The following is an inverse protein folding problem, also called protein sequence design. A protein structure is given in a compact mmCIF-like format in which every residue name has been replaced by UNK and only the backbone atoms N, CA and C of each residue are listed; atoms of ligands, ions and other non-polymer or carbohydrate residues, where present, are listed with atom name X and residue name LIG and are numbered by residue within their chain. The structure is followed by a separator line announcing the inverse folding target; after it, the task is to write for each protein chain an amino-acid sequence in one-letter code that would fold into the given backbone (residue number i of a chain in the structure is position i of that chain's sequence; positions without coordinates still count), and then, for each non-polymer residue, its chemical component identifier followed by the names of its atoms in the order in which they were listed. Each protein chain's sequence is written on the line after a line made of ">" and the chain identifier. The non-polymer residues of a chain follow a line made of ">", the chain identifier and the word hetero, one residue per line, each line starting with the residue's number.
data_IF_491236313959
#
_entry.id   IF_491236313959
#
_cell.length_a   1.000
_cell.length_b   1.000
_cell.length_c   1.000
_cell.angle_alpha   90.00
_cell.angle_beta   90.00
_cell.angle_gamma   90.00
#
_symmetry.space_group_name_H-M   'P 1'
#
loop_
_entity.id
_entity.type
_entity.pdbx_description
1 polymer ?
#
# COMPACT_ATOMS: atom_id res chain seq x y z
N UNK A 1 -44.29 27.78 -5.43
CA UNK A 1 -43.10 27.97 -6.25
C UNK A 1 -42.04 28.56 -4.62
N UNK A 2 -41.61 27.60 -4.31
CA UNK A 2 -40.50 27.79 -2.88
C UNK A 2 -39.58 28.91 -2.43
N UNK A 3 -39.88 29.94 -1.56
CA UNK A 3 -38.73 30.53 -1.00
C UNK A 3 -37.02 30.56 -1.64
N UNK A 4 -36.76 29.11 -1.69
CA UNK A 4 -35.42 27.88 -1.67
C UNK A 4 -35.16 28.44 -3.15
N UNK A 5 -36.09 28.34 -4.17
CA UNK A 5 -35.72 28.81 -5.66
C UNK A 5 -35.27 30.57 -5.82
N UNK A 6 -35.85 31.29 -5.10
CA UNK A 6 -35.84 32.76 -4.82
C UNK A 6 -34.38 32.51 -4.72
N UNK A 7 -33.93 32.34 -3.45
CA UNK A 7 -32.67 32.27 -3.05
C UNK A 7 -31.48 32.11 -3.48
N UNK A 8 -31.72 30.95 -4.83
CA UNK A 8 -31.17 30.34 -5.25
C UNK A 8 -30.59 31.20 -6.44
N UNK A 9 -31.61 32.01 -7.04
CA UNK A 9 -31.05 32.88 -8.32
C UNK A 9 -30.65 34.45 -7.91
N UNK A 10 -31.33 35.10 -6.61
CA UNK A 10 -30.29 35.59 -6.28
C UNK A 10 -28.91 35.63 -5.53
N UNK A 11 -28.56 34.87 -5.01
CA UNK A 11 -27.26 35.15 -4.57
C UNK A 11 -26.22 33.88 -4.47
N UNK A 12 -25.73 32.94 -5.94
CA UNK A 12 -25.63 32.01 -6.57
C UNK A 12 -23.80 31.60 -5.94
N UNK A 13 -22.77 32.82 -5.39
CA UNK A 13 -22.30 32.85 -4.65
C UNK A 13 -22.05 32.35 -3.14
N UNK A 14 -23.50 32.76 -2.54
CA UNK A 14 -23.46 32.24 -1.07
C UNK A 14 -23.84 31.24 -1.14
N UNK A 15 -24.94 30.44 -2.10
CA UNK A 15 -25.05 29.19 -1.88
C UNK A 15 -24.20 28.39 -1.80
N UNK A 16 -23.17 28.77 -2.81
CA UNK A 16 -22.14 27.58 -3.08
C UNK A 16 -21.24 27.56 -2.01
N UNK A 17 -20.66 28.94 -1.60
CA UNK A 17 -20.01 28.48 -0.39
C UNK A 17 -20.77 27.80 0.72
N UNK A 18 -21.90 28.13 1.08
CA UNK A 18 -22.64 26.92 1.93
C UNK A 18 -22.72 25.47 1.48
N UNK A 19 -23.03 24.97 0.55
CA UNK A 19 -22.88 23.98 0.44
C UNK A 19 -21.72 22.95 0.20
N UNK A 20 -20.68 23.79 -0.28
CA UNK A 20 -19.26 23.34 -0.08
C UNK A 20 -18.60 22.27 1.21
N UNK A 21 -18.80 22.80 2.53
CA UNK A 21 -18.94 22.15 3.62
C UNK A 21 -19.91 20.86 3.58
N UNK A 22 -21.03 20.91 3.16
CA UNK A 22 -21.65 19.65 3.34
C UNK A 22 -21.60 18.74 2.28
N UNK A 23 -21.71 19.18 0.88
CA UNK A 23 -20.87 18.27 -0.31
C UNK A 23 -19.52 17.35 0.06
N UNK A 24 -18.70 18.05 1.23
CA UNK A 24 -17.69 17.39 1.55
C UNK A 24 -17.78 16.74 2.40
N UNK A 25 -18.74 16.89 3.74
CA UNK A 25 -19.20 16.16 4.76
C UNK A 25 -19.46 14.71 3.58
N UNK A 26 -20.57 14.69 3.00
CA UNK A 26 -21.30 13.63 1.70
C UNK A 26 -20.17 12.44 1.12
N UNK A 27 -19.30 13.40 0.57
CA UNK A 27 -18.19 12.28 -0.24
C UNK A 27 -17.50 11.99 0.90
N UNK A 28 -17.41 12.22 2.40
CA UNK A 28 -16.59 11.07 3.36
C UNK A 28 -17.42 10.08 3.37
N UNK A 29 -18.35 10.43 3.90
CA UNK A 29 -20.03 9.88 4.17
C UNK A 29 -19.55 8.68 3.34
N UNK A 30 -19.84 8.97 2.08
CA UNK A 30 -19.70 7.59 1.00
C UNK A 30 -18.39 6.75 0.87
N UNK A 31 -17.24 7.42 1.36
CA UNK A 31 -16.25 6.61 1.14
C UNK A 31 -16.21 5.79 2.60
N UNK A 32 -16.56 5.98 3.64
CA UNK A 32 -16.79 5.68 4.87
C UNK A 32 -17.57 4.36 4.69
N UNK A 33 -19.22 4.79 4.27
CA UNK A 33 -20.01 3.64 4.16
C UNK A 33 -19.53 2.67 2.92
N UNK A 34 -19.02 2.63 2.41
CA UNK A 34 -18.62 1.58 1.19
C UNK A 34 -17.12 1.22 1.65
N UNK A 35 -16.70 1.75 2.78
CA UNK A 35 -15.61 0.71 3.07
C UNK A 35 -16.05 0.10 4.49
N UNK A 36 -16.66 0.57 5.26
CA UNK A 36 -17.23 -0.17 6.24
C UNK A 36 -18.44 -1.45 5.57
N UNK A 37 -18.99 -1.18 4.59
CA UNK A 37 -19.76 -2.41 4.02
C UNK A 37 -18.98 -3.60 3.19
N UNK A 38 -17.56 -2.77 2.78
CA UNK A 38 -16.71 -3.72 2.31
C UNK A 38 -15.87 -4.81 3.13
N UNK A 39 -15.39 -3.84 4.35
CA UNK A 39 -14.48 -4.72 5.42
C UNK A 39 -16.25 -5.95 6.07
N UNK A 40 -17.14 -4.96 6.32
CA UNK A 40 -18.39 -6.09 6.33
C UNK A 40 -18.67 -7.22 5.91
N UNK A 41 -18.58 -7.31 4.48
CA UNK A 41 -18.72 -8.33 4.11
C UNK A 41 -17.00 -9.33 4.08
N UNK A 42 -16.48 -8.93 4.35
CA UNK A 42 -14.71 -9.54 4.11
C UNK A 42 -15.75 -11.44 4.50
N UNK A 43 -16.23 -11.44 5.69
CA UNK A 43 -16.50 -13.01 6.22
C UNK A 43 -16.95 -13.42 5.60
N UNK A 44 -18.32 -12.96 5.18
CA UNK A 44 -18.98 -13.58 4.39
C UNK A 44 -18.56 -14.10 2.51
N UNK A 45 -17.66 -13.54 1.96
CA UNK A 45 -16.35 -13.47 0.77
C UNK A 45 -15.70 -15.00 1.14
N UNK A 46 -14.99 -14.70 2.46
CA UNK A 46 -14.01 -15.26 2.80
C UNK A 46 -14.71 -16.78 2.95
N UNK A 47 -15.53 -17.31 3.16
CA UNK A 47 -16.74 -18.33 3.27
C UNK A 47 -17.13 -18.97 1.99
N UNK A 48 -17.76 -17.55 1.01
CA UNK A 48 -18.41 -18.48 -0.13
C UNK A 48 -17.68 -18.85 -1.24
N UNK A 49 -16.58 -17.41 -1.83
CA UNK A 49 -15.83 -17.37 -2.76
C UNK A 49 -14.97 -17.69 -2.46
N UNK A 50 -14.01 -18.96 -2.12
CA UNK A 50 -12.89 -19.18 -1.87
C UNK A 50 -12.24 -19.41 -3.33
N UNK A 51 -12.81 -20.12 -4.41
CA UNK A 51 -12.22 -20.56 -5.36
C UNK A 51 -11.83 -19.00 -6.32
N UNK A 52 -12.91 -17.80 -5.90
CA UNK A 52 -12.26 -16.53 -6.62
C UNK A 52 -10.84 -16.01 -5.70
N UNK A 53 -10.50 -16.08 -5.10
CA UNK A 53 -9.81 -15.78 -3.81
C UNK A 53 -8.21 -15.80 -4.06
N UNK A 54 -8.54 -17.81 -4.32
CA UNK A 54 -7.42 -18.21 -4.98
C UNK A 54 -7.01 -17.84 -6.18
N UNK A 55 -7.80 -17.81 -7.29
CA UNK A 55 -7.41 -17.09 -8.35
C UNK A 55 -6.60 -15.40 -8.19
N UNK A 56 -7.60 -14.80 -7.29
CA UNK A 56 -7.22 -13.13 -7.25
C UNK A 56 -5.85 -12.91 -6.23
N UNK A 57 -5.38 -14.16 -5.22
CA UNK A 57 -4.29 -14.87 -4.70
C UNK A 57 -3.04 -15.05 -5.66
N UNK A 58 -3.35 -15.54 -6.87
CA UNK A 58 -2.32 -16.22 -7.68
C UNK A 58 -1.86 -14.86 -9.01
N UNK A 59 -2.97 -14.27 -9.14
CA UNK A 59 -2.98 -13.12 -9.85
C UNK A 59 -2.09 -11.86 -9.07
N UNK A 60 -2.51 -11.98 -7.99
CA UNK A 60 -1.24 -10.87 -7.04
C UNK A 60 -0.15 -11.24 -6.87
N UNK A 61 0.17 -12.57 -6.96
CA UNK A 61 1.64 -13.20 -6.83
C UNK A 61 2.29 -13.44 -7.96
N UNK A 62 1.67 -13.93 -9.27
CA UNK A 62 1.95 -13.74 -10.26
C UNK A 62 1.96 -13.02 -11.34
N UNK A 63 1.57 -11.95 -11.45
CA UNK A 63 0.99 -10.84 -11.69
C UNK A 63 -0.33 -11.19 -13.01
N UNK A 64 -0.87 -10.06 -13.48
CA UNK A 64 -2.14 -10.09 -14.35
C UNK A 64 -1.66 -9.94 -15.84
N UNK A 65 -1.85 -10.64 -16.71
CA UNK A 65 -1.21 -10.11 -18.23
C UNK A 65 0.46 -10.46 -18.56
N UNK A 66 0.30 -9.09 -19.27
CA UNK A 66 2.32 -9.13 -19.45
C UNK A 66 2.83 -9.12 -18.24
N UNK A 67 2.59 -8.58 -17.24
CA UNK A 67 3.39 -8.61 -15.86
C UNK A 67 3.38 -10.15 -15.48
N UNK A 68 2.31 -11.07 -15.69
CA UNK A 68 2.76 -12.41 -15.34
C UNK A 68 4.27 -12.68 -15.65
N UNK A 69 4.62 -12.39 -17.25
CA UNK A 69 5.37 -13.13 -17.73
C UNK A 69 6.76 -12.22 -17.57
N UNK A 70 6.96 -11.36 -16.65
CA UNK A 70 8.25 -10.58 -15.82
C UNK A 70 8.01 -10.90 -14.44
N UNK A 71 7.36 -11.27 -13.83
CA UNK A 71 6.92 -11.93 -12.55
C UNK A 71 6.22 -11.05 -11.31
N UNK A 72 5.26 -10.33 -12.32
CA UNK A 72 4.46 -10.06 -11.40
C UNK A 72 4.77 -8.85 -10.34
N UNK A 73 3.85 -8.45 -9.10
CA UNK A 73 3.71 -7.71 -8.12
C UNK A 73 5.13 -7.91 -7.11
N UNK A 74 5.69 -9.03 -6.83
CA UNK A 74 6.54 -9.69 -6.15
C UNK A 74 7.93 -9.49 -6.65
N UNK A 75 8.25 -9.61 -7.92
CA UNK A 75 9.04 -9.37 -8.85
C UNK A 75 9.46 -7.85 -8.83
N UNK A 76 8.27 -6.83 -9.20
CA UNK A 76 8.65 -5.60 -9.16
C UNK A 76 8.85 -4.72 -7.64
N UNK A 77 8.21 -5.26 -6.78
CA UNK A 77 8.08 -4.78 -5.42
C UNK A 77 9.67 -5.53 -4.45
N UNK A 78 9.73 -6.65 -5.21
CA UNK A 78 11.28 -7.23 -4.49
C UNK A 78 12.40 -6.68 -5.05
N UNK A 79 12.26 -5.72 -6.40
CA UNK A 79 12.99 -5.88 -7.48
C UNK A 79 12.96 -3.56 -6.91
N UNK A 80 12.08 -2.87 -6.37
CA UNK A 80 12.46 -1.91 -5.47
C UNK A 80 12.61 -1.85 -4.65
N UNK A 81 12.50 -2.87 -3.71
CA UNK A 81 12.69 -2.94 -2.38
C UNK A 81 14.78 -3.67 -1.97
N UNK A 82 14.97 -4.14 -2.88
CA UNK A 82 16.47 -4.42 -3.35
C UNK A 82 16.80 -3.17 -3.62
N UNK A 83 16.73 -1.99 -4.60
CA UNK A 83 17.01 -1.28 -4.83
C UNK A 83 17.41 0.01 -4.08
N UNK A 84 16.17 -0.36 -3.18
CA UNK A 84 16.02 0.71 -1.94
C UNK A 84 17.08 0.50 -1.02
N UNK A 85 17.32 -0.80 -0.53
CA UNK A 85 18.56 -1.06 0.05
C UNK A 85 19.78 -0.91 -0.07
N UNK A 86 19.96 -1.26 -1.40
CA UNK A 86 21.58 -0.74 -2.01
C UNK A 86 21.72 0.88 -1.89
N UNK A 87 20.71 1.42 -2.36
CA UNK A 87 20.80 2.59 -1.89
C UNK A 87 21.03 3.25 -0.89
N UNK A 88 20.49 3.05 0.21
CA UNK A 88 19.91 3.21 1.63
C UNK A 88 22.09 2.70 2.12
N UNK A 89 22.33 1.28 1.93
CA UNK A 89 23.49 1.13 2.01
C UNK A 89 24.79 1.98 1.35
N UNK A 90 24.59 2.50 -0.06
CA UNK A 90 25.17 3.42 -0.33
C UNK A 90 25.12 5.07 0.44
N UNK A 91 23.99 5.37 0.65
CA UNK A 91 24.24 5.95 1.41
C UNK A 91 24.72 6.52 2.83
N UNK A 92 24.16 5.18 3.66
CA UNK A 92 24.79 4.94 5.01
C UNK A 92 26.39 4.89 4.90
N UNK A 93 27.09 4.00 4.40
CA UNK A 93 28.33 4.23 4.40
C UNK A 93 28.96 5.34 3.84
N UNK A 94 28.61 6.26 3.13
CA UNK A 94 29.33 7.29 2.81
C UNK A 94 28.91 8.36 4.32
N UNK A 95 27.90 8.51 4.91
CA UNK A 95 27.55 9.12 5.74
C UNK A 95 27.66 9.21 7.03
N UNK A 96 28.43 7.71 7.03
CA UNK A 96 29.00 7.17 8.76
C UNK A 96 30.45 7.30 8.18
N UNK A 97 31.23 7.29 7.08
CA UNK A 97 32.15 7.00 7.00
C UNK A 97 32.83 8.81 6.39
N UNK A 98 31.63 9.59 6.51
CA UNK A 98 32.12 11.11 6.67
C UNK A 98 32.52 11.51 8.41
N UNK A 99 32.19 10.42 9.07
CA UNK A 99 32.60 10.36 10.66
C UNK A 99 33.19 9.53 11.52
N UNK A 100 33.68 9.03 10.26
CA UNK A 100 34.67 7.32 10.82
C UNK A 100 34.15 6.31 11.59
N UNK A 101 32.24 6.49 11.31
CA UNK A 101 32.05 5.05 12.14
C UNK A 101 31.24 4.56 10.90
N UNK A 102 31.69 3.72 9.38
CA UNK A 102 31.07 2.94 8.57
C UNK A 102 31.21 1.67 8.89
N UNK A 103 31.95 1.18 9.95
CA UNK A 103 31.51 0.11 10.64
C UNK A 103 29.82 0.00 11.26
N UNK A 104 29.48 1.04 11.39
CA UNK A 104 27.86 0.81 11.84
C UNK A 104 27.03 0.63 10.78
N UNK A 105 27.34 0.60 9.24
CA UNK A 105 26.14 0.38 8.33
C UNK A 105 25.22 -0.61 8.09
N UNK A 106 25.81 -1.70 9.40
CA UNK A 106 24.95 -3.10 9.69
C UNK A 106 23.64 -2.83 10.51
N UNK A 107 23.90 -1.79 10.97
CA UNK A 107 23.05 -1.77 12.15
C UNK A 107 21.64 -0.06 11.15
N UNK A 108 22.45 0.38 10.03
CA UNK A 108 21.39 1.35 9.29
C UNK A 108 20.40 0.13 8.34
N UNK A 109 21.16 -0.97 8.08
CA UNK A 109 20.14 -1.81 7.32
C UNK A 109 19.28 -2.62 8.65
N UNK A 110 19.34 -2.78 9.79
CA UNK A 110 18.87 -3.51 10.53
C UNK A 110 17.96 -2.88 11.13
N UNK A 111 18.04 -1.29 11.13
CA UNK A 111 16.89 -0.63 11.68
C UNK A 111 15.81 0.33 10.51
N UNK A 112 16.53 0.73 10.16
CA UNK A 112 16.22 2.03 9.11
C UNK A 112 14.99 0.93 7.54
N UNK A 113 15.73 -0.11 7.55
CA UNK A 113 15.46 -1.20 6.23
C UNK A 113 14.10 -1.15 7.18
N UNK A 114 13.57 -2.14 8.15
CA UNK A 114 13.05 -2.43 8.93
C UNK A 114 11.61 -1.49 9.28
N UNK A 115 12.47 -0.90 9.87
CA UNK A 115 11.11 0.69 9.96
C UNK A 115 10.39 1.43 9.50
N UNK A 116 11.02 1.62 8.39
CA UNK A 116 10.78 2.87 7.71
C UNK A 116 11.24 2.53 6.01
N UNK A 117 12.11 1.94 5.26
CA UNK A 117 12.35 2.06 3.73
C UNK A 117 11.48 0.96 3.70
N UNK A 118 11.30 -0.25 3.82
CA UNK A 118 10.74 -1.97 3.50
C UNK A 118 9.57 -1.63 3.31
N UNK A 119 8.95 -1.08 4.29
CA UNK A 119 7.39 -0.82 4.39
C UNK A 119 6.54 0.42 3.52
N UNK A 120 7.80 1.31 3.14
CA UNK A 120 7.79 2.39 2.34
C UNK A 120 7.80 1.72 0.89
N UNK A 121 8.14 1.20 0.63
CA UNK A 121 9.00 1.03 -0.60
C UNK A 121 7.65 0.04 -1.39
N UNK A 122 7.81 -1.09 -0.39
CA UNK A 122 6.63 -2.13 -0.75
C UNK A 122 5.15 -2.06 -0.68
N UNK A 123 4.65 -0.79 -0.33
CA UNK A 123 3.56 -0.07 -0.17
C UNK A 123 3.42 0.99 -1.60
N UNK A 124 4.41 1.73 -1.91
CA UNK A 124 4.55 2.45 -2.75
C UNK A 124 4.32 1.21 -4.27
N UNK A 125 5.25 0.15 -4.18
CA UNK A 125 5.57 -0.24 -5.16
C UNK A 125 3.89 -1.24 -5.80
N UNK A 126 3.43 -2.06 -4.45
CA UNK A 126 2.19 -2.48 -4.08
C UNK A 126 0.99 -1.52 -4.68
N UNK A 127 0.60 0.12 -4.66
CA UNK A 127 -0.04 0.93 -4.85
C UNK A 127 0.00 0.53 -6.44
N UNK A 128 1.30 0.72 -6.92
CA UNK A 128 1.18 1.63 -8.44
C UNK A 128 1.29 0.49 -9.00
N UNK A 129 1.42 -1.47 -8.43
CA UNK A 129 1.17 -2.20 -9.66
C UNK A 129 0.08 -3.16 -9.12
N UNK A 130 -0.41 -3.70 -8.26
CA UNK A 130 -1.35 -4.48 -8.08
C UNK A 130 -2.86 -3.48 -7.72
N UNK A 131 -2.35 -2.43 -7.10
CA UNK A 131 -3.46 -1.63 -6.74
C UNK A 131 -3.60 -0.61 -7.82
N UNK A 132 -3.50 -0.63 -8.82
CA UNK A 132 -3.59 0.05 -10.20
C UNK A 132 -3.84 -0.99 -10.90
N UNK A 133 -3.59 -2.10 -10.99
CA UNK A 133 -4.21 -2.95 -11.39
C UNK A 133 -5.93 -3.54 -11.32
N UNK A 134 -5.82 -3.49 -10.12
CA UNK A 134 -7.33 -3.49 -9.17
C UNK A 134 -8.21 -2.48 -9.58
N UNK A 135 -7.75 -1.33 -9.55
CA UNK A 135 -8.80 0.15 -10.29
C UNK A 135 -9.03 -0.28 -11.43
N UNK A 136 -8.17 -0.82 -12.30
CA UNK A 136 -8.00 -0.69 -13.96
C UNK A 136 -9.41 -1.55 -14.43
N UNK A 137 -8.99 -2.74 -13.76
CA UNK A 137 -9.71 -3.96 -13.90
C UNK A 137 -11.66 -3.71 -13.13
N UNK A 138 -11.68 -3.12 -11.83
CA UNK A 138 -13.21 -2.97 -11.45
C UNK A 138 -13.76 -1.37 -12.49
N UNK A 139 -12.82 -1.00 -12.75
CA UNK A 139 -12.98 0.27 -13.63
C UNK A 139 -13.79 -0.12 -15.07
N UNK A 140 -12.79 -0.83 -15.59
CA UNK A 140 -13.43 -1.49 -16.87
C UNK A 140 -14.77 -2.55 -16.68
N UNK A 141 -14.82 -3.41 -15.86
CA UNK A 141 -16.03 -3.85 -15.65
C UNK A 141 -17.59 -2.87 -15.45
N UNK A 142 -16.93 -1.78 -14.49
CA UNK A 142 -18.52 -1.28 -14.60
C UNK A 142 -18.66 -0.13 -15.60
N UNK A 143 -17.40 0.61 -16.60
CA UNK A 143 -17.76 0.71 -17.54
C UNK A 143 -18.46 -0.20 -18.90
N UNK A 144 -17.92 -1.56 -18.72
CA UNK A 144 -18.76 -2.24 -19.60
C UNK A 144 -20.04 -3.07 -19.25
N UNK A 145 -20.82 -2.17 -17.92
CA UNK A 145 -22.03 -2.48 -17.23
C UNK A 145 -21.69 -4.07 -16.61
N UNK A 146 -20.86 -4.74 -16.46
CA UNK A 146 -20.55 -5.43 -15.50
C UNK A 146 -21.28 -6.27 -14.02
N UNK A 147 -20.70 -4.79 -13.39
CA UNK A 147 -20.95 -4.63 -11.94
C UNK A 147 -22.41 -4.60 -11.97
N UNK A 148 -23.32 -3.80 -12.78
CA UNK A 148 -24.85 -3.61 -13.08
C UNK A 148 -25.59 -5.14 -13.39
N UNK A 149 -24.69 -5.80 -14.33
CA UNK A 149 -25.36 -7.19 -14.83
C UNK A 149 -25.27 -8.42 -13.76
N UNK A 150 -23.96 -8.28 -12.20
CA UNK A 150 -23.96 -8.77 -11.31
C UNK A 150 -24.85 -8.67 -10.34
N UNK A 151 -25.60 -7.44 -10.49
CA UNK A 151 -26.77 -6.76 -8.94
C UNK A 151 -27.99 -7.52 -9.77
N UNK A 152 -28.55 -7.49 -11.35
CA UNK A 152 -29.61 -7.76 -11.96
C UNK A 152 -29.83 -9.37 -11.49
N UNK A 153 -28.67 -10.01 -11.73
CA UNK A 153 -28.73 -11.75 -11.42
C UNK A 153 -28.52 -11.51 -9.53
N UNK A 154 -28.97 -10.23 -8.56
CA UNK A 154 -29.31 -10.98 -7.13
C UNK A 154 -28.08 -10.82 -6.68
N UNK A 155 -26.53 -11.01 -7.14
CA UNK A 155 -25.32 -11.31 -6.28
C UNK A 155 -24.78 -10.10 -6.18
N UNK A 156 -24.73 -9.59 -4.79
CA UNK A 156 -23.97 -8.48 -4.29
C UNK A 156 -22.71 -8.27 -4.45
N UNK A 157 -22.87 -7.13 -5.56
CA UNK A 157 -21.49 -6.86 -6.12
C UNK A 157 -19.98 -6.18 -5.44
N UNK A 158 -20.36 -5.74 -4.14
CA UNK A 158 -19.24 -5.36 -3.22
C UNK A 158 -18.61 -6.35 -2.72
N UNK A 159 -19.56 -7.41 -2.28
CA UNK A 159 -18.96 -8.81 -1.07
C UNK A 159 -17.88 -9.53 -2.09
N UNK A 160 -19.06 -9.82 -3.91
CA UNK A 160 -18.07 -10.30 -4.46
C UNK A 160 -17.20 -9.88 -5.32
N UNK A 161 -17.07 -8.59 -5.05
CA UNK A 161 -16.05 -7.86 -6.21
C UNK A 161 -14.50 -7.40 -4.92
N UNK A 162 -15.46 -6.85 -4.51
CA UNK A 162 -14.45 -5.60 -3.19
C UNK A 162 -14.04 -6.55 -2.38
N UNK A 163 -14.62 -7.99 -2.08
CA UNK A 163 -14.04 -7.78 -0.34
C UNK A 163 -13.61 -9.20 -0.56
N UNK A 164 -14.12 -9.61 -1.51
CA UNK A 164 -13.05 -11.23 -2.26
C UNK A 164 -11.34 -10.70 -2.46
N UNK A 165 -11.45 -9.12 -3.20
CA UNK A 165 -10.13 -8.85 -3.30
C UNK A 165 -9.15 -7.93 -2.17
N UNK A 166 -9.90 -7.78 -1.08
CA UNK A 166 -9.14 -7.33 0.25
C UNK A 166 -8.75 -8.60 0.59
N UNK A 167 -9.85 -9.80 0.81
CA UNK A 167 -9.38 -11.04 1.63
C UNK A 167 -8.13 -11.65 0.86
N UNK A 168 -7.95 -11.73 -0.35
CA UNK A 168 -6.58 -11.97 -1.25
C UNK A 168 -5.37 -11.51 -1.57
N UNK A 169 -5.87 -10.04 -0.98
CA UNK A 169 -4.20 -9.08 -0.89
C UNK A 169 -3.93 -9.15 0.11
N UNK A 170 -4.57 -9.63 1.28
CA UNK A 170 -4.16 -9.66 3.09
C UNK A 170 -3.45 -11.07 3.11
N UNK A 171 -4.51 -12.14 2.29
CA UNK A 171 -3.12 -13.35 2.01
C UNK A 171 -1.27 -13.05 1.41
N UNK A 172 -1.94 -12.53 0.03
CA UNK A 172 -0.63 -12.26 -0.26
C UNK A 172 0.29 -11.42 0.13
N UNK A 173 -0.16 -10.28 0.57
CA UNK A 173 1.15 -9.38 1.44
C UNK A 173 2.00 -10.12 2.09
N UNK A 174 1.58 -10.84 2.70
CA UNK A 174 2.60 -11.52 4.04
C UNK A 174 3.61 -11.85 3.22
N UNK A 175 3.90 -12.97 2.19
CA UNK A 175 4.65 -13.39 1.72
C UNK A 175 5.65 -12.64 0.55
N UNK A 176 4.66 -11.96 0.05
CA UNK A 176 5.36 -10.45 -0.54
C UNK A 176 6.46 -10.24 -0.14
N UNK A 177 6.05 -9.38 1.05
CA UNK A 177 6.57 -8.71 2.13
C UNK A 177 8.38 -9.29 2.67
N UNK A 178 7.71 -10.82 3.24
CA UNK A 178 8.44 -11.42 3.25
C UNK A 178 10.15 -11.23 2.37
N UNK A 179 9.84 -11.45 1.13
CA UNK A 179 10.61 -11.10 0.11
C UNK A 179 10.93 -9.90 -0.04
N UNK A 180 10.47 -8.97 0.10
CA UNK A 180 10.79 -7.78 -0.10
C UNK A 180 11.72 -7.17 1.02
N UNK A 181 11.71 -7.65 2.37
CA UNK A 181 12.63 -7.63 3.56
C UNK A 181 13.77 -8.25 3.24
N UNK A 182 13.87 -9.61 2.69
CA UNK A 182 14.88 -9.96 2.23
C UNK A 182 15.75 -9.74 1.34
N UNK A 183 15.36 -9.30 0.42
CA UNK A 183 15.72 -8.74 -0.47
C UNK A 183 16.66 -7.03 -0.46
N UNK A 184 15.50 -6.34 0.69
CA UNK A 184 16.30 -5.43 1.32
C UNK A 184 18.09 -5.49 1.96
N UNK A 185 17.75 -6.09 2.82
CA UNK A 185 18.89 -7.01 3.59
C UNK A 185 20.20 -7.37 2.57
N UNK A 186 19.62 -8.24 1.54
CA UNK A 186 20.10 -8.85 1.03
C UNK A 186 21.37 -7.58 0.06
N UNK A 187 20.44 -6.82 -0.77
CA UNK A 187 21.20 -5.64 -1.36
C UNK A 187 22.10 -5.10 -0.26
N UNK A 188 21.37 -4.52 0.86
CA UNK A 188 22.47 -3.55 1.89
C UNK A 188 24.01 -4.48 1.94
N UNK A 189 23.91 -5.57 2.71
CA UNK A 189 24.82 -6.35 2.43
C UNK A 189 25.51 -6.32 1.64
N UNK A 190 25.42 -7.11 0.34
CA UNK A 190 26.53 -6.80 -0.81
C UNK A 190 27.14 -5.24 -1.40
N UNK A 191 25.66 -4.48 -1.06
CA UNK A 191 26.32 -3.10 -1.72
C UNK A 191 27.94 -3.22 -0.05
N UNK A 192 27.26 -2.93 0.88
CA UNK A 192 28.34 -2.52 1.62
C UNK A 192 29.74 -3.68 1.81
N UNK A 193 29.65 -4.80 1.87
CA UNK A 193 30.76 -5.86 2.43
C UNK A 193 31.35 -5.83 0.63
N UNK A 194 30.54 -6.32 -0.49
CA UNK A 194 31.44 -6.85 -2.01
C UNK A 194 32.04 -5.30 -2.63
N UNK A 195 30.65 -4.23 -2.40
CA UNK A 195 30.87 -2.93 -3.08
C UNK A 195 32.08 -2.01 -2.55
N UNK A 196 31.92 -2.17 -0.93
CA UNK A 196 32.90 -1.18 -0.51
C UNK A 196 34.20 -1.99 0.56
N UNK A 197 33.83 -3.29 0.20
CA UNK A 197 34.94 -3.33 0.94
C UNK A 197 35.00 -3.81 2.48
N UNK A 198 33.82 -3.50 2.93
CA UNK A 198 33.78 -3.68 4.79
C UNK A 198 33.79 -5.20 4.51
N UNK A 199 34.69 -5.53 6.28
CA UNK A 199 34.51 -6.91 6.70
C UNK A 199 32.87 -7.51 6.87
N UNK A 200 32.55 -8.40 6.08
CA UNK A 200 31.57 -9.07 6.29
C UNK A 200 31.08 -9.55 7.87
N UNK A 201 32.37 -10.00 8.41
CA UNK A 201 32.22 -9.97 10.48
C UNK A 201 31.71 -8.95 11.21
N UNK A 202 32.37 -7.96 10.88
CA UNK A 202 31.66 -6.92 10.93
C UNK A 202 30.12 -6.48 11.02
N UNK A 203 30.20 -5.88 9.61
CA UNK A 203 28.45 -5.95 9.23
C UNK A 203 27.38 -6.79 9.75
N UNK A 204 27.96 -8.31 10.06
CA UNK A 204 26.90 -9.17 10.69
C UNK A 204 26.67 -8.88 12.41
N UNK A 205 27.97 -8.55 12.83
CA UNK A 205 28.13 -8.42 14.01
C UNK A 205 27.03 -6.95 14.37
N UNK A 206 27.16 -6.13 13.68
CA UNK A 206 26.85 -4.71 13.97
C UNK A 206 24.84 -4.84 13.57
N UNK A 207 24.97 -5.93 12.44
CA UNK A 207 23.30 -6.18 11.94
C UNK A 207 22.84 -6.93 12.98
N UNK A 208 22.96 -8.61 13.55
CA UNK A 208 22.59 -9.29 14.68
C UNK A 208 22.34 -8.46 16.31
N UNK A 209 23.10 -7.77 15.96
CA UNK A 209 22.78 -6.47 17.66
C UNK A 209 21.54 -6.12 17.46
N UNK A 210 21.09 -5.45 16.38
CA UNK A 210 20.66 -4.20 16.35
C UNK A 210 19.62 -4.64 15.54
N UNK A 211 19.54 -5.85 14.82
CA UNK A 211 18.09 -6.55 14.50
C UNK A 211 17.53 -7.08 15.63
N UNK A 212 16.22 -6.53 15.72
CA UNK A 212 15.21 -6.84 17.04
C UNK A 212 13.90 -7.38 16.70
N UNK A 213 13.89 -8.57 16.23
CA UNK A 213 12.86 -9.40 15.73
C UNK A 213 11.45 -9.23 16.68
N UNK A 214 11.21 -8.10 17.33
CA UNK A 214 9.79 -7.42 17.45
C UNK A 214 9.74 -6.54 16.53
N UNK A 215 10.84 -5.12 16.26
CA UNK A 215 10.47 -4.72 14.85
C UNK A 215 10.05 -4.96 13.49
N UNK A 216 10.61 -6.07 13.36
CA UNK A 216 10.27 -6.90 12.41
C UNK A 216 8.80 -7.29 12.41
N UNK A 217 8.36 -7.64 13.57
CA UNK A 217 6.86 -7.63 13.57
C UNK A 217 5.96 -6.31 13.22
N UNK A 218 6.65 -5.41 14.02
CA UNK A 218 5.80 -4.07 13.44
C UNK A 218 6.07 -3.67 12.33
N UNK A 219 7.16 -3.93 11.50
CA UNK A 219 7.15 -3.99 10.08
C UNK A 219 6.08 -4.43 9.43
N UNK A 220 5.52 -5.97 9.70
CA UNK A 220 4.53 -6.91 9.28
C UNK A 220 3.63 -6.14 9.16
N UNK A 221 3.16 -5.80 10.79
CA UNK A 221 1.94 -5.27 10.88
C UNK A 221 1.37 -4.06 10.38
N UNK A 222 2.70 -3.16 10.24
CA UNK A 222 2.61 -1.61 9.59
C UNK A 222 1.92 -1.87 7.78
N UNK A 223 2.80 -3.11 7.09
CA UNK A 223 2.52 -3.72 5.69
C UNK A 223 1.11 -4.48 5.40
N UNK A 224 0.72 -4.68 6.70
CA UNK A 224 -0.77 -5.29 6.70
C UNK A 224 -1.41 -4.06 6.93
N UNK A 225 -1.50 -3.05 7.63
CA UNK A 225 -2.29 -1.82 7.59
C UNK A 225 -2.36 -0.81 6.60
N UNK A 226 -0.97 -0.98 5.65
CA UNK A 226 -0.76 -0.17 4.08
C UNK A 226 -1.91 -0.86 3.43
N UNK A 227 -1.26 -2.26 3.31
CA UNK A 227 -1.77 -3.06 2.21
C UNK A 227 -3.94 -2.91 1.86
N UNK A 228 -4.69 -2.98 3.77
CA UNK A 228 -5.88 -2.96 3.68
C UNK A 228 -6.30 -0.90 2.66
N UNK A 229 -5.43 -0.34 3.12
CA UNK A 229 -5.88 0.85 2.74
C UNK A 229 -5.86 1.34 2.04
N UNK A 230 -4.44 0.55 1.15
CA UNK A 230 -4.02 0.32 -0.56
C UNK A 230 -5.65 -0.29 -1.02
N UNK A 231 -6.01 -0.95 -0.55
CA UNK A 231 -7.17 -2.17 -1.41
C UNK A 231 -8.64 -1.22 -1.42
N UNK A 232 -8.67 -0.80 -0.04
CA UNK A 232 -9.80 0.54 0.13
C UNK A 232 -9.68 0.90 -0.60
N UNK A 233 -9.10 2.49 -1.05
CA UNK A 233 -8.48 3.39 -1.75
C UNK A 233 -9.20 2.90 -3.21
N UNK A 234 -7.86 1.89 -3.54
CA UNK A 234 -8.36 1.18 -5.12
C UNK A 234 -9.37 1.10 -5.45
N UNK A 235 -10.19 -0.22 -4.97
CA UNK A 235 -11.19 -0.71 -4.78
C UNK A 235 -12.36 0.49 -5.17
N UNK A 236 -12.52 1.26 -4.25
CA UNK A 236 -13.25 2.45 -4.04
C UNK A 236 -13.38 3.31 -5.35
N UNK A 237 -12.24 4.00 -5.91
CA UNK A 237 -11.89 4.48 -7.43
C UNK A 237 -12.25 3.78 -8.32
N UNK A 238 -12.19 2.26 -8.20
CA UNK A 238 -12.23 1.25 -9.79
C UNK A 238 -13.84 1.03 -9.29
N UNK A 239 -14.40 0.71 -8.50
CA UNK A 239 -16.46 0.80 -8.09
C UNK A 239 -16.89 2.00 -9.01
N UNK A 240 -16.91 3.10 -8.67
CA UNK A 240 -17.18 4.19 -9.10
C UNK A 240 -16.35 4.75 -10.31
N UNK A 241 -15.44 4.53 -10.74
CA UNK A 241 -14.93 4.51 -11.74
C UNK A 241 -15.97 4.97 -13.38
N UNK A 242 -16.13 6.30 -13.97
CA UNK A 242 -17.26 6.67 -14.92
C UNK A 242 -15.97 7.57 -16.08
N UNK A 243 -16.97 8.36 -17.37
CA UNK A 243 -16.09 8.55 -18.25
C UNK A 243 -15.29 7.84 -19.29
N UNK A 244 -16.00 6.28 -19.50
CA UNK A 244 -15.74 5.35 -20.05
C UNK A 244 -13.90 5.16 -20.42
N UNK A 245 -13.43 4.48 -21.45
CA UNK A 245 -11.75 3.97 -20.74
C UNK A 245 -10.49 5.23 -20.89
N UNK A 246 -10.90 6.39 -21.12
CA UNK A 246 -10.46 7.33 -20.42
C UNK A 246 -10.17 7.61 -19.01
N UNK A 247 -11.60 7.27 -18.29
CA UNK A 247 -12.18 8.05 -17.35
C UNK A 247 -11.36 6.04 -16.22
N UNK A 248 -11.47 5.49 -16.58
CA UNK A 248 -10.56 4.43 -15.77
C UNK A 248 -9.05 4.67 -16.08
N UNK A 249 -8.39 5.36 -16.52
CA UNK A 249 -6.82 5.97 -16.54
C UNK A 249 -7.09 6.77 -15.48
N UNK A 250 -8.16 7.91 -15.79
CA UNK A 250 -7.75 9.05 -14.45
C UNK A 250 -8.30 8.66 -12.83
N UNK A 251 -8.95 7.36 -12.98
CA UNK A 251 -9.30 6.58 -12.24
C UNK A 251 -8.11 5.83 -10.87
N UNK A 252 -7.71 5.18 -12.29
CA UNK A 252 -6.21 4.47 -11.48
C UNK A 252 -5.28 5.79 -11.32
N UNK A 253 -5.09 6.87 -11.74
CA UNK A 253 -3.83 8.06 -11.23
C UNK A 253 -4.27 8.45 -10.01
N UNK A 254 -5.39 8.77 -10.19
CA UNK A 254 -6.14 9.45 -8.70
C UNK A 254 -6.54 8.52 -7.72
N UNK A 255 -6.46 6.94 -7.60
CA UNK A 255 -6.28 6.25 -6.51
C UNK A 255 -4.54 6.18 -6.33
N UNK A 256 -3.50 6.09 -6.99
CA UNK A 256 -2.31 6.24 -7.02
C UNK A 256 -1.71 7.12 -6.29
N UNK A 257 -1.88 8.30 -6.76
CA UNK A 257 -1.96 9.33 -6.18
C UNK A 257 -1.95 9.22 -4.63
N UNK A 258 -3.53 8.81 -4.12
CA UNK A 258 -3.99 9.13 -3.15
C UNK A 258 -3.49 7.89 -2.06
N UNK A 259 -2.95 6.71 -2.41
CA UNK A 259 -2.79 6.17 -1.84
C UNK A 259 -0.96 6.14 -2.00
N UNK A 260 -0.66 6.81 -2.40
CA UNK A 260 0.72 7.51 -2.19
C UNK A 260 1.21 8.46 -0.74
N UNK A 261 0.17 9.15 -0.78
CA UNK A 261 -0.03 10.10 -0.20
C UNK A 261 -0.61 9.28 1.63
N UNK A 262 -0.86 8.38 1.51
CA UNK A 262 -1.98 7.48 2.51
C UNK A 262 -0.67 6.19 3.03
N UNK A 263 -0.15 5.76 2.32
CA UNK A 263 1.47 5.43 2.42
C UNK A 263 2.30 5.97 3.49
N UNK A 264 2.33 7.28 3.27
CA UNK A 264 3.66 7.69 4.19
C UNK A 264 2.86 8.29 5.11
N UNK A 265 1.16 8.90 5.00
CA UNK A 265 0.98 8.98 6.11
C UNK A 265 0.36 7.86 7.41
N UNK A 266 0.33 7.02 7.04
CA UNK A 266 0.27 5.55 7.67
C UNK A 266 1.26 4.97 8.37
N UNK A 267 3.08 4.86 7.29
CA UNK A 267 4.03 4.87 8.60
C UNK A 267 4.16 5.66 9.33
N UNK A 268 4.32 7.16 9.04
CA UNK A 268 4.20 8.28 10.19
C UNK A 268 3.60 8.39 11.68
N UNK A 269 2.10 7.76 11.25
CA UNK A 269 1.20 7.56 12.61
C UNK A 269 1.61 6.46 13.07
N UNK A 270 2.07 5.14 12.69
CA UNK A 270 2.49 3.91 13.05
C UNK A 270 3.57 4.13 13.49
N UNK A 271 4.63 4.72 12.87
CA UNK A 271 6.12 5.61 13.40
C UNK A 271 6.37 5.98 15.16
N UNK A 272 4.85 6.93 14.94
CA UNK A 272 5.05 7.56 16.13
C UNK A 272 3.94 7.45 17.04
N UNK A 273 3.47 6.22 16.78
CA UNK A 273 2.78 5.46 17.84
C UNK A 273 3.70 4.38 18.39
N UNK A 274 4.04 3.60 17.64
CA UNK A 274 5.39 2.50 18.38
C UNK A 274 7.09 3.17 18.69
N UNK A 275 7.49 4.23 17.95
CA UNK A 275 8.53 4.73 18.52
C UNK A 275 8.92 6.35 19.08
N UNK A 276 7.41 6.76 19.02
CA UNK A 276 7.39 8.01 19.03
C UNK A 276 7.21 8.48 20.96
N UNK A 277 6.49 7.49 21.39
CA UNK A 277 5.99 7.16 22.54
C UNK A 277 7.15 7.34 23.77
N UNK A 278 8.38 6.49 23.54
CA UNK A 278 9.28 6.56 24.01
C UNK A 278 10.58 6.94 23.70
N UNK A 279 10.95 7.52 24.21
CA UNK A 279 12.21 8.51 23.99
C UNK A 279 13.65 7.52 24.68
N UNK A 280 13.32 5.61 24.55
CA UNK A 280 14.11 4.95 24.81
C UNK A 280 14.86 4.74 23.63
N UNK A 281 15.40 5.24 22.78
CA UNK A 281 16.49 5.37 22.13
C UNK A 281 17.19 4.36 22.94
N UNK A 282 17.33 2.64 22.94
CA UNK A 282 18.17 1.89 23.34
C UNK A 282 19.10 1.45 21.99
N UNK A 283 20.41 1.86 22.38
CA UNK A 283 20.98 1.57 21.51
C UNK A 283 21.78 0.02 21.79
N UNK A 284 21.06 -0.87 22.44
CA UNK A 284 21.67 -2.10 22.90
C UNK A 284 20.50 -2.98 23.00
N UNK A 285 20.28 -4.27 22.68
CA UNK A 285 18.96 -4.98 23.25
C UNK A 285 18.90 -4.95 24.75
#
# INVERSE_FOLDING_TARGET
>A
MGTLTILRSTYPRFTRTVRRPVDALGTIGDHMLFYLRALGGVPHAALHFRTEIIRLVAEISMGAGTLAMIGGTVVIVGFLTLAAGGTLAVQGYSSLGDIGIEALTGFLAAFINVRISAPVVAGIGLAATFGAGVTAQLGAMRINEEIDALESMAIRPVEYLVSTRIVAGMLAITPLYSIAVILSFVASQFTTVVLFGQSGGLYHHYFDTFLNPIDLLWSFLQAILMAITILLIHTYFGYFASGGPSGVGTAVGNAVRTSLVVVVSVTLLVSLSIYGSNGNFNLSG
#
